data_IF_754203555504
#
_entry.id   IF_754203555504
#
_cell.length_a   1.000
_cell.length_b   1.000
_cell.length_c   1.000
_cell.angle_alpha   90.00
_cell.angle_beta   90.00
_cell.angle_gamma   90.00
#
_symmetry.space_group_name_H-M   'P 1'
#
loop_
_entity.id
_entity.type
_entity.pdbx_description
1 polymer ?
#
# COMPACT_ATOMS: atom_id res chain seq x y z
N UNK A 1 4.78 7.58 -8.40
CA UNK A 1 4.67 7.69 -6.66
C UNK A 1 5.67 8.58 -6.17
N UNK A 2 6.55 8.73 -7.26
CA UNK A 2 8.41 9.62 -6.22
C UNK A 2 7.61 11.41 -6.45
N UNK A 3 8.23 11.60 -5.32
CA UNK A 3 7.82 13.07 -4.61
C UNK A 3 7.78 13.94 -5.93
N UNK A 4 8.75 14.16 -6.82
CA UNK A 4 9.04 14.77 -8.04
C UNK A 4 8.03 15.26 -8.79
N UNK A 5 7.52 14.28 -8.75
CA UNK A 5 6.16 13.89 -10.15
C UNK A 5 4.53 13.80 -9.53
N UNK A 6 4.41 13.05 -7.86
CA UNK A 6 3.58 13.39 -7.16
C UNK A 6 3.43 14.12 -6.35
N UNK A 7 2.03 14.95 -6.37
CA UNK A 7 1.49 15.96 -5.04
C UNK A 7 0.13 15.41 -5.06
N UNK A 8 -0.13 15.18 -3.48
CA UNK A 8 -1.54 14.38 -3.02
C UNK A 8 -1.89 15.81 -3.45
N UNK A 9 -3.31 15.75 -3.78
CA UNK A 9 -4.59 16.10 -3.78
C UNK A 9 -5.44 16.17 -2.32
N UNK A 10 -5.42 17.07 -1.52
CA UNK A 10 -6.53 16.97 -0.34
C UNK A 10 -7.75 17.07 -0.44
N UNK A 11 -8.03 17.48 -1.58
CA UNK A 11 -9.49 17.50 -1.90
C UNK A 11 -10.01 15.91 -1.88
N UNK A 12 -9.06 14.92 -2.12
CA UNK A 12 -9.77 13.68 -1.94
C UNK A 12 -10.67 13.16 -0.40
N UNK A 13 -10.32 13.92 0.50
CA UNK A 13 -10.18 13.61 1.97
C UNK A 13 -12.41 14.13 1.95
N UNK A 14 -12.19 15.55 1.59
CA UNK A 14 -13.97 16.27 1.73
C UNK A 14 -14.57 14.50 0.66
N UNK A 15 -14.05 14.37 -0.27
CA UNK A 15 -15.04 13.74 -1.19
C UNK A 15 -14.99 12.60 -0.47
N UNK A 16 -14.49 11.49 0.48
CA UNK A 16 -14.31 10.60 0.89
C UNK A 16 -15.18 10.88 2.03
N UNK A 17 -15.36 11.85 2.62
CA UNK A 17 -16.31 12.74 4.08
C UNK A 17 -15.40 12.16 5.33
N UNK A 18 -13.80 12.45 5.08
CA UNK A 18 -13.09 12.73 6.16
C UNK A 18 -12.67 14.15 6.46
N UNK A 19 -13.09 14.31 7.86
CA UNK A 19 -12.51 15.88 8.50
C UNK A 19 -11.13 16.18 8.79
N UNK A 20 -11.24 17.67 9.05
CA UNK A 20 -9.63 17.55 9.05
C UNK A 20 -9.07 16.66 10.46
N UNK A 21 -8.08 16.01 10.32
CA UNK A 21 -7.18 15.43 11.79
C UNK A 21 -7.90 14.11 11.83
N UNK A 22 -9.15 13.71 11.14
CA UNK A 22 -9.48 12.03 11.36
C UNK A 22 -8.61 11.51 10.53
N UNK A 23 -8.91 9.89 11.55
CA UNK A 23 -7.76 8.78 11.09
C UNK A 23 -8.52 7.95 10.15
N UNK A 24 -7.90 7.60 9.07
CA UNK A 24 -8.64 6.48 8.55
C UNK A 24 -7.82 5.36 7.94
N UNK A 25 -8.27 3.85 7.77
CA UNK A 25 -7.74 3.08 7.26
C UNK A 25 -7.98 2.44 5.87
N UNK A 26 -7.39 2.75 4.75
CA UNK A 26 -7.61 1.74 3.52
C UNK A 26 -7.19 0.51 3.74
N UNK A 27 -8.26 -0.86 2.84
CA UNK A 27 -8.02 -2.19 3.01
C UNK A 27 -8.47 -2.59 1.42
N UNK A 28 -7.65 -3.64 1.06
CA UNK A 28 -7.51 -3.87 -0.18
C UNK A 28 -7.74 -5.46 -0.58
N UNK A 29 -8.91 -6.03 -0.70
CA UNK A 29 -8.82 -7.15 -0.67
C UNK A 29 -9.18 -7.59 -2.09
N UNK A 30 -8.23 -8.51 -2.90
CA UNK A 30 -8.13 -9.09 -4.12
C UNK A 30 -9.24 -10.39 -4.32
N UNK A 31 -9.25 -10.58 -5.16
CA UNK A 31 -10.47 -12.02 -5.78
C UNK A 31 -9.52 -13.49 -5.93
N UNK A 32 -8.58 -13.40 -6.00
CA UNK A 32 -7.67 -14.69 -5.85
C UNK A 32 -8.34 -15.54 -7.04
N UNK A 33 -8.31 -15.07 -8.38
CA UNK A 33 -9.09 -16.02 -9.35
C UNK A 33 -8.56 -16.15 -10.47
N UNK A 34 -6.90 -15.24 -10.45
CA UNK A 34 -6.39 -15.31 -11.55
C UNK A 34 -5.99 -17.11 -11.64
N UNK A 35 -5.45 -17.71 -13.15
CA UNK A 35 -4.52 -18.60 -13.22
C UNK A 35 -3.37 -19.01 -12.45
N UNK A 36 -2.52 -17.75 -12.41
CA UNK A 36 -1.30 -17.99 -11.37
C UNK A 36 -1.37 -18.03 -10.27
N UNK A 37 -3.27 -17.94 -9.60
CA UNK A 37 -3.09 -17.91 -7.78
C UNK A 37 -3.69 -19.37 -7.58
N UNK A 38 -3.55 -20.74 -8.22
CA UNK A 38 -3.58 -21.79 -7.86
C UNK A 38 -3.24 -22.23 -6.65
N UNK A 39 -4.03 -21.88 -5.60
CA UNK A 39 -3.32 -22.46 -4.19
C UNK A 39 -2.69 -21.39 -3.11
N UNK A 40 -3.40 -20.28 -3.80
CA UNK A 40 -2.57 -18.50 -3.46
C UNK A 40 -3.97 -18.10 -2.65
N UNK A 41 -3.69 -17.92 -1.97
CA UNK A 41 -5.36 -16.87 -1.07
C UNK A 41 -4.44 -15.73 -0.11
N UNK A 42 -5.58 -14.42 0.26
CA UNK A 42 -5.13 -13.89 1.86
C UNK A 42 -5.74 -14.26 2.57
N UNK A 43 -6.54 -12.74 2.74
CA UNK A 43 -7.77 -12.66 4.00
C UNK A 43 -8.92 -13.85 3.56
N UNK A 44 -9.06 -14.23 4.74
CA UNK A 44 -10.60 -15.44 4.71
C UNK A 44 -11.41 -14.16 4.58
N UNK A 45 -13.12 -14.74 4.05
CA UNK A 45 -13.98 -13.83 4.49
C UNK A 45 -14.68 -13.64 5.83
N UNK A 46 -14.26 -14.38 6.96
CA UNK A 46 -14.35 -13.93 8.67
C UNK A 46 -12.86 -13.05 8.94
N UNK A 47 -11.77 -13.37 8.47
CA UNK A 47 -10.49 -12.22 8.44
C UNK A 47 -10.66 -11.13 7.93
N UNK A 48 -11.96 -10.82 6.63
CA UNK A 48 -11.78 -9.33 6.04
C UNK A 48 -13.02 -9.05 7.22
N UNK A 49 -14.02 -9.99 7.90
CA UNK A 49 -14.98 -8.94 8.76
C UNK A 49 -14.45 -8.90 10.13
N UNK A 50 -13.51 -9.82 9.86
CA UNK A 50 -12.85 -9.68 11.53
C UNK A 50 -12.11 -8.05 11.78
N UNK A 51 -10.71 -7.91 10.56
CA UNK A 51 -9.76 -6.64 10.59
C UNK A 51 -11.08 -5.50 10.63
N UNK A 52 -11.67 -5.63 9.66
CA UNK A 52 -12.87 -4.43 9.20
C UNK A 52 -13.43 -3.35 10.79
N UNK A 53 -14.17 -4.72 11.59
CA UNK A 53 -14.70 -4.77 12.64
C UNK A 53 -13.55 -4.30 13.59
N UNK A 54 -12.87 -5.07 13.44
CA UNK A 54 -11.33 -4.19 15.14
C UNK A 54 -11.30 -3.10 14.70
N UNK A 55 -10.61 -2.60 13.54
CA UNK A 55 -9.89 -1.43 13.29
C UNK A 55 -11.41 -0.50 12.86
N UNK A 56 -12.33 -0.76 12.85
CA UNK A 56 -13.52 0.71 12.83
C UNK A 56 -13.67 0.82 14.27
N UNK A 57 -12.97 0.08 15.39
CA UNK A 57 -13.74 0.50 16.56
C UNK A 57 -12.42 2.00 17.04
N UNK A 58 -11.55 2.17 15.90
CA UNK A 58 -10.37 2.88 16.54
C UNK A 58 -9.94 4.39 14.83
N UNK A 59 -10.58 3.82 13.97
CA UNK A 59 -10.42 4.63 12.98
C UNK A 59 -11.63 4.60 11.71
N UNK A 60 -12.02 5.51 10.96
CA UNK A 60 -12.86 5.56 10.05
C UNK A 60 -11.96 4.09 8.61
N UNK A 61 -13.07 2.99 8.56
CA UNK A 61 -12.58 2.01 7.71
C UNK A 61 -12.80 2.31 6.51
N UNK A 62 -12.14 2.53 5.02
CA UNK A 62 -12.46 1.85 3.95
C UNK A 62 -11.76 0.65 2.96
N UNK A 63 -12.86 0.24 2.50
CA UNK A 63 -12.52 -1.23 1.71
C UNK A 63 -12.50 -0.92 0.13
N UNK A 64 -11.83 -1.20 -0.46
CA UNK A 64 -11.54 -1.56 -1.88
C UNK A 64 -11.31 -3.08 -2.03
N UNK A 65 -12.15 -3.26 -2.64
CA UNK A 65 -12.37 -5.20 -3.37
C UNK A 65 -12.32 -5.32 -4.89
N UNK A 66 -11.87 -6.31 -5.40
CA UNK A 66 -12.10 -6.56 -6.52
C UNK A 66 -13.62 -7.23 -7.21
N UNK A 67 -14.27 -8.04 -5.56
CA UNK A 67 -15.55 -8.48 -5.62
C UNK A 67 -16.27 -7.83 -5.12
N UNK A 68 -18.04 -8.12 -5.12
CA UNK A 68 -18.47 -7.52 -4.48
C UNK A 68 -18.32 -7.94 -2.96
N UNK A 69 -18.79 -6.85 -2.03
CA UNK A 69 -18.07 -7.05 -0.41
C UNK A 69 -20.05 -7.53 -0.15
N UNK A 70 -19.98 -8.83 0.97
CA UNK A 70 -21.09 -9.12 1.61
C UNK A 70 -21.84 -7.74 1.82
N UNK A 71 -23.25 -8.23 2.75
CA UNK A 71 -24.11 -7.38 2.74
C UNK A 71 -23.37 -6.98 4.36
N UNK A 72 -23.19 -7.41 4.90
CA UNK A 72 -22.38 -7.36 6.50
C UNK A 72 -21.37 -5.75 6.68
N UNK A 73 -20.36 -5.93 5.85
CA UNK A 73 -19.36 -5.17 4.90
C UNK A 73 -19.71 -3.96 4.12
N UNK A 74 -20.78 -4.33 3.00
CA UNK A 74 -20.74 -3.38 2.40
C UNK A 74 -20.54 -1.59 2.33
N UNK A 75 -21.27 -1.44 3.52
CA UNK A 75 -20.87 0.11 3.63
C UNK A 75 -19.49 0.74 4.00
N UNK A 76 -18.59 -0.19 4.29
CA UNK A 76 -16.97 0.27 4.50
C UNK A 76 -16.75 0.31 2.69
N UNK A 77 -17.09 0.24 2.01
CA UNK A 77 -16.57 0.21 0.30
C UNK A 77 -16.15 1.54 -0.26
N UNK A 78 -15.18 1.46 -0.44
CA UNK A 78 -13.99 2.86 -1.01
C UNK A 78 -15.45 3.26 -2.08
N UNK A 79 -15.56 4.69 -2.15
CA UNK A 79 -16.32 5.65 -3.01
C UNK A 79 -15.47 6.66 -3.76
N UNK A 80 -14.54 6.70 -4.63
CA UNK A 80 -13.87 7.63 -5.05
C UNK A 80 -13.30 7.15 -6.69
N UNK A 81 -13.26 8.20 -7.23
CA UNK A 81 -12.73 8.15 -8.99
C UNK A 81 -11.31 7.39 -8.35
N UNK A 82 -11.21 6.19 -9.13
CA UNK A 82 -10.24 5.36 -9.29
C UNK A 82 -8.93 6.14 -9.37
N UNK A 83 -8.66 6.95 -10.25
CA UNK A 83 -7.02 7.84 -10.20
C UNK A 83 -7.01 8.48 -9.04
N UNK A 84 -7.97 8.94 -8.20
CA UNK A 84 -8.19 9.13 -6.60
C UNK A 84 -7.28 8.42 -5.85
N UNK A 85 -7.13 7.23 -6.11
CA UNK A 85 -6.53 6.13 -5.08
C UNK A 85 -5.34 6.16 -4.33
N UNK A 86 -4.23 6.84 -5.43
CA UNK A 86 -3.19 7.19 -4.56
C UNK A 86 -3.02 8.61 -3.89
N UNK A 87 -3.98 9.32 -4.18
CA UNK A 87 -3.94 10.44 -3.25
C UNK A 87 -5.01 9.50 -1.84
N UNK A 88 -5.96 9.07 -1.68
CA UNK A 88 -6.81 8.22 -0.72
C UNK A 88 -5.29 7.64 0.13
N UNK A 89 -4.58 6.76 -0.52
CA UNK A 89 -3.27 6.29 -0.13
C UNK A 89 -2.83 7.23 0.90
N UNK A 90 -2.26 8.22 0.11
CA UNK A 90 -1.18 8.99 0.45
C UNK A 90 -1.69 9.53 1.86
N UNK A 91 -2.63 9.82 2.40
CA UNK A 91 -3.48 10.76 3.22
C UNK A 91 -3.83 9.41 4.45
N UNK A 92 -4.18 8.53 3.98
CA UNK A 92 -4.13 7.20 5.26
C UNK A 92 -3.41 6.72 6.02
N UNK A 93 -3.77 6.68 7.03
CA UNK A 93 -2.97 6.52 8.83
C UNK A 93 -2.49 5.19 8.61
N UNK A 94 -3.20 4.34 8.03
CA UNK A 94 -2.92 2.99 7.49
C UNK A 94 -3.33 2.52 6.09
N UNK A 95 -2.62 1.09 6.09
CA UNK A 95 -3.06 0.47 4.64
C UNK A 95 -2.72 -1.12 4.97
N UNK A 96 -3.96 -1.90 4.88
CA UNK A 96 -4.01 -3.43 5.34
C UNK A 96 -4.60 -4.00 3.72
N UNK A 97 -3.80 -5.03 3.14
CA UNK A 97 -4.29 -5.75 2.34
C UNK A 97 -3.63 -7.05 2.33
N UNK A 98 -4.21 -8.17 0.99
CA UNK A 98 -3.35 -8.68 0.47
C UNK A 98 -3.00 -8.14 -1.02
N UNK A 99 -3.53 -7.71 -1.43
CA UNK A 99 -2.64 -7.02 -2.89
C UNK A 99 -1.60 -6.30 -2.53
N UNK A 100 -0.69 -6.96 -3.60
CA UNK A 100 0.64 -7.16 -3.65
C UNK A 100 1.11 -5.53 -4.42
N UNK A 101 0.05 -4.76 -5.45
CA UNK A 101 0.76 -3.32 -5.38
C UNK A 101 0.12 -2.44 -5.23
N UNK A 102 -0.69 -2.38 -4.30
CA UNK A 102 -1.15 -1.35 -3.64
C UNK A 102 -0.61 -1.47 -2.39
N UNK A 103 -0.08 -2.73 -2.00
CA UNK A 103 0.77 -2.52 -0.37
C UNK A 103 1.67 -2.08 -0.72
N UNK A 104 2.64 -2.12 -2.03
CA UNK A 104 3.83 -1.36 -2.03
C UNK A 104 3.32 0.12 -3.09
N UNK A 105 2.46 0.53 -3.47
CA UNK A 105 2.13 2.19 -3.29
C UNK A 105 1.87 2.97 -1.99
N UNK A 106 1.30 2.12 -1.19
CA UNK A 106 1.29 2.75 -0.14
C UNK A 106 2.28 2.69 0.47
N UNK A 107 3.10 1.45 0.55
CA UNK A 107 4.94 1.92 2.01
C UNK A 107 5.60 2.97 0.52
N UNK A 108 5.47 3.07 -0.03
CA UNK A 108 6.09 4.40 -1.32
C UNK A 108 5.96 5.80 -0.98
N UNK A 109 4.34 5.85 -0.99
CA UNK A 109 3.46 6.90 -0.42
C UNK A 109 3.55 7.26 1.06
N UNK A 110 4.67 6.56 2.04
CA UNK A 110 4.71 6.85 3.21
C UNK A 110 3.39 6.58 3.95
N UNK A 111 2.37 5.75 3.74
CA UNK A 111 1.39 4.73 4.47
C UNK A 111 1.96 3.75 4.90
N UNK A 112 2.31 3.73 6.90
CA UNK A 112 2.28 2.72 7.49
C UNK A 112 1.12 1.40 6.86
N UNK A 113 1.79 0.12 6.28
CA UNK A 113 1.59 -0.90 5.27
C UNK A 113 1.77 -2.59 6.00
N UNK A 114 0.91 -2.94 5.96
CA UNK A 114 0.40 -4.46 6.15
C UNK A 114 0.38 -4.82 4.99
N UNK A 115 0.80 -5.79 4.75
CA UNK A 115 0.65 -6.98 3.32
C UNK A 115 0.52 -8.16 4.36
N UNK A 116 -0.89 -8.88 3.62
CA UNK A 116 -0.79 -10.09 4.40
C UNK A 116 -1.50 -11.33 3.28
N UNK A 117 -0.72 -11.98 2.51
CA UNK A 117 -0.74 -13.25 1.60
C UNK A 117 -0.15 -14.37 1.69
N UNK A 118 -0.44 -15.17 0.92
CA UNK A 118 0.47 -16.84 0.95
C UNK A 118 1.33 -16.52 0.43
N UNK A 119 2.11 -15.65 -0.48
CA UNK A 119 3.35 -14.93 -0.87
C UNK A 119 4.23 -15.18 0.13
N UNK A 120 3.77 -14.04 0.97
CA UNK A 120 4.96 -13.80 2.48
C UNK A 120 5.35 -15.52 3.05
N UNK A 121 6.67 -14.62 2.75
CA UNK A 121 7.81 -16.19 3.56
C UNK A 121 8.87 -15.59 2.97
N UNK A 122 9.63 -16.95 2.96
CA UNK A 122 11.12 -17.38 3.00
C UNK A 122 11.70 -17.06 0.99
N UNK A 123 10.48 -17.21 0.60
CA UNK A 123 10.63 -17.09 -1.25
C UNK A 123 10.10 -15.95 -1.79
N UNK A 124 9.64 -14.71 -0.99
CA UNK A 124 8.93 -13.62 -0.84
C UNK A 124 10.03 -12.98 -2.05
N UNK A 125 8.61 -11.92 -2.92
CA UNK A 125 10.23 -11.41 -4.06
C UNK A 125 10.88 -10.33 -3.12
N UNK A 126 11.89 -9.44 -3.36
CA UNK A 126 12.87 -9.01 -3.31
C UNK A 126 12.50 -7.69 -2.52
N UNK A 127 11.82 -7.22 -3.54
CA UNK A 127 11.29 -5.57 -3.23
C UNK A 127 10.61 -5.49 -2.32
N UNK A 128 9.87 -6.64 -1.55
CA UNK A 128 8.98 -6.98 -0.07
C UNK A 128 9.89 -6.88 1.17
N UNK A 129 10.71 -7.75 1.08
CA UNK A 129 12.07 -8.02 1.73
C UNK A 129 12.38 -6.62 1.93
N UNK A 130 12.93 -6.05 1.31
CA UNK A 130 14.02 -4.53 0.58
C UNK A 130 12.47 -3.58 1.95
N UNK A 131 11.83 -3.32 1.46
CA UNK A 131 10.79 -2.44 1.87
C UNK A 131 10.18 -2.66 3.10
N UNK A 132 10.49 -4.32 3.45
CA UNK A 132 9.93 -3.98 5.51
C UNK A 132 11.68 -3.73 5.64
N UNK A 133 13.03 -5.33 5.53
CA UNK A 133 13.96 -5.43 6.22
C UNK A 133 15.14 -3.89 6.26
N UNK A 134 15.05 -3.47 4.97
CA UNK A 134 15.76 -1.93 4.82
C UNK A 134 15.06 -0.69 5.06
N UNK A 135 13.88 -0.96 4.65
CA UNK A 135 12.99 0.80 5.04
C UNK A 135 12.38 0.97 6.13
N UNK A 136 11.56 -0.73 6.60
CA UNK A 136 10.94 -0.35 7.21
C UNK A 136 9.70 0.35 6.83
N UNK A 137 9.23 0.26 6.03
CA UNK A 137 7.68 0.61 5.54
C UNK A 137 6.69 0.07 5.49
N UNK A 138 6.88 -1.17 5.59
CA UNK A 138 5.71 -2.33 5.34
C UNK A 138 5.58 -3.68 6.36
N UNK A 139 4.88 -4.45 6.96
CA UNK A 139 4.98 -5.52 7.46
C UNK A 139 4.20 -6.57 6.37
N UNK A 140 5.61 -7.86 6.35
CA UNK A 140 4.82 -9.05 5.82
C UNK A 140 4.44 -9.94 6.79
N UNK A 141 3.10 -10.16 6.48
CA UNK A 141 2.53 -11.05 7.76
C UNK A 141 1.62 -12.07 7.63
N UNK A 142 1.96 -13.21 7.13
CA UNK A 142 1.47 -14.48 6.43
C UNK A 142 0.31 -14.93 6.99
N UNK A 143 0.49 -14.91 8.79
CA UNK A 143 -1.07 -15.28 9.10
C UNK A 143 -1.83 -13.93 9.41
N UNK A 144 -3.00 -14.38 9.11
CA UNK A 144 -3.96 -13.43 9.29
C UNK A 144 -4.28 -12.60 10.16
N UNK A 145 -4.30 -14.14 11.57
CA UNK A 145 -4.73 -13.07 12.94
C UNK A 145 -3.76 -12.20 13.27
N UNK A 146 -2.21 -12.58 13.05
CA UNK A 146 -1.23 -11.75 13.42
C UNK A 146 -1.16 -10.30 12.43
N UNK A 147 -1.83 -10.30 11.46
CA UNK A 147 -2.17 -9.68 10.35
C UNK A 147 -3.06 -8.26 10.92
N UNK A 148 -4.09 -8.70 11.60
CA UNK A 148 -5.09 -8.20 12.40
C UNK A 148 -4.66 -7.79 13.63
N UNK A 149 -3.65 -8.52 14.81
CA UNK A 149 -3.77 -8.28 15.65
C UNK A 149 -2.08 -6.58 15.59
N UNK A 150 -1.34 -7.61 14.28
CA UNK A 150 -0.15 -5.68 14.19
C UNK A 150 -1.67 -4.78 13.66
N UNK A 151 -2.95 -4.54 13.02
CA UNK A 151 -3.10 -3.92 12.23
C UNK A 151 -4.00 -2.82 13.47
N UNK A 152 -4.89 -3.45 14.58
CA UNK A 152 -5.28 -2.82 16.04
C UNK A 152 -4.29 -2.13 16.77
N UNK A 153 -2.95 -3.06 17.05
CA UNK A 153 -1.46 -2.47 16.98
C UNK A 153 -1.24 -1.06 17.21
N UNK A 154 -1.38 -0.87 15.18
CA UNK A 154 -1.16 0.49 14.55
C UNK A 154 -2.09 1.55 14.55
N UNK A 155 -3.45 0.97 14.39
CA UNK A 155 -4.58 1.79 14.83
C UNK A 155 -4.09 3.06 16.23
N UNK A 156 -3.75 2.22 17.26
CA UNK A 156 -3.62 2.54 18.86
C UNK A 156 -2.70 3.85 18.76
N UNK A 157 -1.32 3.46 17.59
CA UNK A 157 -0.56 4.40 17.55
C UNK A 157 -0.74 6.18 16.61
N UNK A 158 -0.72 6.78 17.52
CA UNK A 158 -1.34 8.40 17.37
C UNK A 158 -0.27 9.00 16.05
N UNK A 159 0.70 8.86 16.04
CA UNK A 159 1.60 9.92 15.41
C UNK A 159 2.29 9.15 14.28
N UNK A 160 2.06 7.70 14.30
CA UNK A 160 2.44 6.70 13.45
C UNK A 160 2.80 7.18 12.01
N UNK A 161 2.12 7.94 11.25
CA UNK A 161 2.31 8.36 9.89
C UNK A 161 3.21 9.42 9.92
N UNK A 162 3.69 10.12 10.66
CA UNK A 162 4.71 10.61 10.70
C UNK A 162 6.16 9.50 10.79
N UNK A 163 6.05 8.80 11.14
CA UNK A 163 7.55 7.90 11.44
C UNK A 163 7.78 7.21 9.89
N UNK A 164 6.79 7.33 9.03
CA UNK A 164 6.85 6.35 8.02
C UNK A 164 6.96 8.13 6.65
N UNK A 165 6.68 8.69 6.88
CA UNK A 165 7.42 9.38 5.81
C UNK A 165 8.78 10.15 6.18
N UNK A 166 8.95 9.89 7.32
CA UNK A 166 10.66 10.06 7.65
C UNK A 166 10.98 8.53 6.99
N UNK A 167 10.65 7.68 7.09
CA UNK A 167 11.60 6.57 7.03
C UNK A 167 11.16 6.33 5.31
N UNK A 168 10.34 7.13 4.53
CA UNK A 168 9.85 7.02 2.91
C UNK A 168 11.55 7.70 2.64
N UNK A 169 11.98 8.97 2.96
CA UNK A 169 13.07 9.47 2.64
C UNK A 169 14.08 8.82 2.15
N UNK A 170 14.28 8.13 3.23
CA UNK A 170 15.72 6.70 2.90
C UNK A 170 15.53 6.82 1.30
N UNK A 171 14.07 5.80 1.06
CA UNK A 171 14.11 5.06 -0.33
C UNK A 171 14.58 6.10 -1.54
N UNK A 172 13.95 7.52 -1.31
CA UNK A 172 14.51 7.86 -2.75
C UNK A 172 15.50 9.03 -2.50
N UNK A 173 16.63 8.66 -1.67
CA UNK A 173 17.80 8.71 -1.37
C UNK A 173 18.03 7.46 -1.89
N UNK A 174 18.12 6.64 -1.73
CA UNK A 174 19.23 4.87 -1.95
C UNK A 174 18.43 4.87 -3.92
N UNK A 175 17.43 4.94 -3.93
CA UNK A 175 16.61 4.44 -5.30
C UNK A 175 16.66 5.68 -6.81
N UNK A 176 17.48 5.00 -7.86
CA UNK A 176 17.09 5.90 -9.24
C UNK A 176 15.96 6.43 -9.49
N UNK A 177 15.66 7.52 -9.87
CA UNK A 177 14.49 7.74 -10.42
C UNK A 177 14.53 6.66 -11.76
N UNK A 178 14.04 5.96 -11.81
CA UNK A 178 13.78 5.02 -13.13
C UNK A 178 12.77 5.79 -14.01
N UNK A 179 11.94 6.45 -13.52
CA UNK A 179 11.42 7.39 -15.12
C UNK A 179 12.02 8.29 -15.73
N UNK A 180 12.59 8.80 -14.88
CA UNK A 180 13.79 9.88 -15.28
C UNK A 180 14.77 9.02 -16.39
N UNK A 181 15.31 8.30 -16.22
CA UNK A 181 16.37 7.08 -16.66
C UNK A 181 15.61 6.93 -17.56
N UNK A 182 14.88 6.44 -17.55
CA UNK A 182 14.13 5.42 -19.12
C UNK A 182 13.89 6.84 -20.29
N UNK A 183 13.29 7.95 -19.38
CA UNK A 183 13.19 8.92 -20.30
C UNK A 183 14.11 9.56 -21.05
N UNK A 184 15.14 9.85 -20.45
CA UNK A 184 16.20 10.49 -20.69
C UNK A 184 17.18 8.92 -21.65
N UNK A 185 16.96 7.89 -21.81
CA UNK A 185 17.56 6.84 -22.79
C UNK A 185 16.91 6.54 -23.83
N UNK A 186 15.56 6.98 -23.70
CA UNK A 186 14.73 7.08 -24.91
C UNK A 186 14.97 7.77 -25.56
N UNK A 187 14.82 9.27 -25.56
CA UNK A 187 15.21 10.63 -25.85
C UNK A 187 16.76 10.40 -26.65
N UNK A 188 17.57 10.27 -25.48
CA UNK A 188 19.03 9.91 -26.15
C UNK A 188 19.39 9.00 -26.85
N UNK A 189 18.41 8.01 -27.29
CA UNK A 189 19.14 6.61 -28.43
C UNK A 189 19.18 7.35 -29.40
N UNK A 190 20.40 6.76 -30.20
CA UNK A 190 21.17 5.58 -29.56
C UNK A 190 22.69 5.89 -28.72
N UNK A 191 23.01 7.20 -28.43
CA UNK A 191 23.77 7.54 -27.92
C UNK A 191 23.72 7.10 -26.45
N UNK A 192 22.73 7.28 -26.13
CA UNK A 192 22.68 6.92 -24.25
C UNK A 192 22.67 5.73 -24.37
N UNK A 193 22.42 4.53 -24.91
CA UNK A 193 23.19 3.40 -24.40
C UNK A 193 24.59 2.88 -24.94
N UNK A 194 25.38 3.71 -25.48
CA UNK A 194 26.82 3.36 -25.73
C UNK A 194 27.62 4.30 -23.97
N UNK A 195 26.78 5.02 -23.68
CA UNK A 195 27.21 5.44 -22.13
C UNK A 195 26.88 4.66 -21.06
N UNK A 196 25.93 3.67 -21.01
CA UNK A 196 25.87 2.96 -20.08
C UNK A 196 26.60 1.71 -20.38
N UNK A 197 27.10 1.21 -21.45
CA UNK A 197 27.99 -0.32 -21.53
C UNK A 197 29.37 0.45 -21.35
N UNK A 198 29.85 1.50 -21.10
CA UNK A 198 30.94 1.93 -20.60
C UNK A 198 30.97 2.81 -18.83
N UNK A 199 30.38 2.07 -18.05
CA UNK A 199 29.75 2.59 -16.53
C UNK A 199 30.28 1.05 -15.70
N UNK A 200 29.82 -0.21 -16.92
CA UNK A 200 29.58 -1.37 -16.13
C UNK A 200 31.04 -1.86 -15.85
#
# INVERSE_FOLDING_TARGET
>A
LHPKYFEADVSVLSNMGIEEGERYVIMRFVSWAASHDFGRGGFTLDDKKKIIMETSKHMKVFVSSESELPDEIKDFAIQIPVDKIHDALFFASLFVGDSQTMATEAAILGTPTIRSNSFVGDNDMSNFIELEDKYGLMYNIRDSKLAIEKAVELCLQKDIKSTWIEKRKKIFEDKLDVTDLIVKTVIGFPESVNNFALSS
#
